data_IF_852256906437
#
_entry.id   IF_852256906437
#
_cell.length_a   1.000
_cell.length_b   1.000
_cell.length_c   1.000
_cell.angle_alpha   90.00
_cell.angle_beta   90.00
_cell.angle_gamma   90.00
#
_symmetry.space_group_name_H-M   'P 1'
#
loop_
_entity.id
_entity.type
_entity.pdbx_description
1 polymer ?
#
# COMPACT_ATOMS: atom_id res chain seq x y z
N UNK A 1 19.10 -39.74 -20.88
CA UNK A 1 18.04 -38.76 -20.47
C UNK A 1 18.04 -37.52 -20.72
N UNK A 2 17.66 -37.16 -21.72
CA UNK A 2 17.53 -35.73 -21.80
C UNK A 2 16.36 -35.19 -21.63
N UNK A 3 15.52 -35.14 -20.49
CA UNK A 3 14.42 -34.19 -20.39
C UNK A 3 14.43 -33.41 -21.19
N UNK A 4 13.46 -33.02 -21.93
CA UNK A 4 13.43 -31.75 -22.66
C UNK A 4 12.48 -30.75 -21.88
N UNK A 5 12.79 -30.17 -21.11
CA UNK A 5 12.22 -29.36 -20.18
C UNK A 5 12.64 -27.74 -21.20
N UNK A 6 11.70 -26.90 -21.43
CA UNK A 6 12.07 -25.42 -21.91
C UNK A 6 12.45 -24.73 -21.27
N UNK A 7 12.38 -24.47 -19.81
CA UNK A 7 12.85 -24.01 -18.59
C UNK A 7 13.58 -24.97 -18.04
N UNK A 8 14.74 -24.37 -16.73
CA UNK A 8 15.52 -25.09 -16.18
C UNK A 8 15.51 -24.32 -14.71
N UNK A 9 15.14 -25.21 -13.87
CA UNK A 9 14.77 -24.93 -12.07
C UNK A 9 16.45 -23.91 -12.10
N UNK A 10 16.05 -22.73 -11.88
CA UNK A 10 17.66 -22.00 -11.11
C UNK A 10 17.56 -21.67 -9.82
N UNK A 11 18.07 -20.74 -9.35
CA UNK A 11 18.14 -19.77 -7.78
C UNK A 11 16.93 -19.84 -7.27
N UNK A 12 16.70 -20.27 -5.48
CA UNK A 12 15.30 -20.11 -4.91
C UNK A 12 14.55 -20.17 -6.46
N UNK A 13 14.13 -21.45 -6.63
CA UNK A 13 12.97 -22.03 -7.54
C UNK A 13 13.31 -23.73 -7.41
N UNK A 14 12.10 -24.23 -7.50
CA UNK A 14 11.51 -25.40 -7.12
C UNK A 14 11.18 -26.24 -8.29
N UNK A 15 11.20 -27.82 -8.56
CA UNK A 15 10.52 -28.54 -9.84
C UNK A 15 9.55 -29.20 -9.04
N UNK A 16 8.16 -29.19 -9.89
CA UNK A 16 7.53 -30.48 -9.24
C UNK A 16 7.25 -31.80 -10.21
N UNK A 17 6.66 -32.59 -9.67
CA UNK A 17 7.18 -34.09 -10.33
C UNK A 17 6.66 -34.07 -11.89
N UNK A 18 5.27 -33.36 -11.94
CA UNK A 18 4.76 -32.94 -13.35
C UNK A 18 5.76 -31.49 -14.19
N UNK A 19 7.05 -31.42 -13.48
CA UNK A 19 7.47 -30.34 -14.18
C UNK A 19 7.67 -28.95 -13.72
N UNK A 20 6.44 -28.99 -13.26
CA UNK A 20 5.88 -27.27 -12.83
C UNK A 20 7.00 -27.02 -12.39
N UNK A 21 6.99 -25.48 -12.63
CA UNK A 21 7.77 -24.95 -11.74
C UNK A 21 7.57 -23.82 -10.29
N UNK A 22 8.05 -24.05 -9.88
CA UNK A 22 7.22 -22.55 -8.20
C UNK A 22 8.75 -22.08 -7.72
N UNK A 23 7.92 -20.60 -7.36
CA UNK A 23 9.03 -20.05 -6.33
C UNK A 23 9.50 -20.55 -4.82
N UNK A 24 10.41 -20.46 -4.26
CA UNK A 24 10.87 -21.03 -3.05
C UNK A 24 10.96 -19.76 -2.11
N UNK A 25 10.81 -18.35 -2.74
CA UNK A 25 10.58 -17.08 -2.03
C UNK A 25 10.21 -15.80 -3.16
N UNK A 26 9.60 -14.76 -2.12
CA UNK A 26 8.88 -13.58 -2.68
C UNK A 26 10.27 -12.90 -3.14
N UNK A 27 9.41 -12.58 -4.35
CA UNK A 27 10.10 -11.23 -5.24
C UNK A 27 10.03 -11.70 -6.88
N UNK A 28 11.16 -10.53 -7.45
CA UNK A 28 10.98 -10.95 -9.31
C UNK A 28 11.79 -11.95 -9.68
N UNK A 29 10.89 -13.02 -10.40
CA UNK A 29 11.11 -13.56 -11.39
C UNK A 29 12.14 -13.21 -12.59
N UNK A 30 13.45 -13.70 -12.60
CA UNK A 30 14.23 -13.03 -13.78
C UNK A 30 14.82 -14.85 -14.78
N UNK A 31 14.73 -14.51 -15.59
CA UNK A 31 14.98 -15.37 -16.97
C UNK A 31 16.36 -15.21 -17.36
N UNK A 32 17.05 -16.19 -17.46
CA UNK A 32 18.30 -16.20 -17.38
C UNK A 32 19.28 -17.24 -18.43
N UNK A 33 20.27 -16.73 -19.58
CA UNK A 33 20.72 -18.28 -20.20
C UNK A 33 21.31 -19.29 -19.75
N UNK A 34 20.68 -20.60 -20.36
CA UNK A 34 21.39 -21.32 -19.30
C UNK A 34 22.29 -22.86 -20.52
N UNK A 35 23.51 -21.87 -21.18
CA UNK A 35 24.26 -22.26 -22.06
C UNK A 35 23.85 -21.60 -23.60
N UNK A 36 23.95 -22.67 -24.49
CA UNK A 36 23.71 -21.93 -25.68
C UNK A 36 22.08 -22.32 -26.13
N UNK A 37 21.58 -22.82 -25.67
CA UNK A 37 19.85 -23.26 -26.50
C UNK A 37 18.98 -23.05 -24.88
N UNK A 38 19.45 -22.99 -24.05
CA UNK A 38 18.53 -23.11 -22.79
C UNK A 38 18.39 -22.01 -21.81
N UNK A 39 17.47 -22.63 -21.21
CA UNK A 39 17.05 -20.79 -20.32
C UNK A 39 16.77 -21.65 -19.14
N UNK A 40 17.04 -20.81 -17.74
CA UNK A 40 16.60 -20.76 -16.45
C UNK A 40 15.91 -19.84 -15.72
N UNK A 41 15.19 -20.09 -14.71
CA UNK A 41 14.52 -19.12 -14.17
C UNK A 41 14.80 -19.32 -12.48
N UNK A 42 15.12 -17.79 -12.21
CA UNK A 42 15.83 -17.68 -10.97
C UNK A 42 14.74 -16.83 -9.91
N UNK A 43 14.87 -16.57 -9.08
CA UNK A 43 13.96 -16.03 -8.22
C UNK A 43 14.45 -14.50 -7.13
N UNK A 44 14.78 -13.66 -7.84
CA UNK A 44 15.73 -12.39 -6.59
C UNK A 44 14.70 -12.01 -5.75
N UNK A 45 14.73 -12.06 -4.66
CA UNK A 45 14.48 -10.83 -3.55
C UNK A 45 14.34 -9.69 -4.18
N UNK A 46 12.74 -9.35 -3.94
CA UNK A 46 12.28 -7.68 -4.25
C UNK A 46 12.92 -6.81 -3.21
N UNK A 47 13.69 -5.69 -3.35
CA UNK A 47 13.73 -4.85 -2.68
C UNK A 47 12.42 -3.51 -3.08
N UNK A 48 11.58 -3.25 -2.10
CA UNK A 48 10.44 -2.84 -1.97
C UNK A 48 11.63 -1.48 -1.99
N UNK A 49 11.14 -0.94 -3.23
CA UNK A 49 11.71 0.72 -3.44
C UNK A 49 10.47 1.43 -2.64
N UNK A 50 10.80 2.74 -2.21
CA UNK A 50 9.81 3.77 -1.50
C UNK A 50 9.22 4.64 -2.59
N UNK A 51 7.80 4.69 -2.50
CA UNK A 51 6.83 5.37 -3.19
C UNK A 51 6.66 6.64 -3.28
N UNK A 52 6.92 7.37 -4.64
CA UNK A 52 7.32 8.65 -4.36
C UNK A 52 5.90 9.30 -4.66
N UNK A 53 5.91 10.39 -3.20
CA UNK A 53 4.89 11.28 -2.73
C UNK A 53 3.87 11.69 -3.79
N UNK A 54 5.13 12.07 -4.83
CA UNK A 54 4.00 13.30 -5.71
C UNK A 54 3.66 12.48 -6.81
N UNK A 55 3.42 11.18 -7.01
CA UNK A 55 2.58 10.27 -7.59
C UNK A 55 1.64 10.62 -8.32
N UNK A 56 1.30 10.61 -9.77
CA UNK A 56 -0.74 10.81 -9.73
C UNK A 56 -1.41 9.37 -9.03
N UNK A 57 -0.76 8.29 -8.71
CA UNK A 57 -1.59 7.40 -8.43
C UNK A 57 -2.03 7.72 -6.49
N UNK A 58 -0.75 8.36 -6.40
CA UNK A 58 -1.09 8.76 -4.47
C UNK A 58 -2.25 9.77 -4.82
N UNK A 59 -2.10 10.71 -5.65
CA UNK A 59 -3.06 12.14 -5.71
C UNK A 59 -4.59 11.51 -5.97
N UNK A 60 -4.50 10.70 -6.86
CA UNK A 60 -6.05 9.70 -7.39
C UNK A 60 -6.76 9.18 -5.91
N UNK A 61 -5.66 8.66 -4.97
CA UNK A 61 -6.17 7.61 -4.05
C UNK A 61 -6.59 8.62 -3.22
N UNK A 62 -6.13 9.59 -2.99
CA UNK A 62 -6.70 10.76 -2.16
C UNK A 62 -7.56 11.41 -2.28
N UNK A 63 -8.13 11.75 -3.83
CA UNK A 63 -9.04 12.13 -4.41
C UNK A 63 -10.48 11.43 -3.44
N UNK A 64 -10.21 9.83 -4.35
CA UNK A 64 -11.17 9.19 -4.00
C UNK A 64 -11.48 9.17 -2.50
N UNK A 65 -10.48 9.30 -1.53
CA UNK A 65 -10.62 8.91 -0.20
C UNK A 65 -11.33 10.41 0.16
N UNK A 66 -11.15 11.24 0.05
CA UNK A 66 -12.12 12.81 -0.01
C UNK A 66 -13.29 12.82 -0.37
N UNK A 67 -13.62 11.85 -1.40
CA UNK A 67 -14.68 12.51 -2.33
C UNK A 67 -15.66 11.43 -1.28
N UNK A 68 -15.17 10.54 -0.86
CA UNK A 68 -16.40 8.76 0.01
C UNK A 68 -16.65 9.99 1.47
N UNK A 69 -15.60 10.55 2.15
CA UNK A 69 -15.83 11.67 3.11
C UNK A 69 -16.95 12.75 3.07
N UNK A 70 -16.58 13.15 2.12
CA UNK A 70 -17.31 14.16 1.39
C UNK A 70 -18.61 13.56 1.40
N UNK A 71 -19.15 12.70 0.46
CA UNK A 71 -20.41 12.23 0.12
C UNK A 71 -20.50 11.68 1.48
N UNK A 72 -20.31 10.97 2.02
CA UNK A 72 -20.52 10.25 3.63
C UNK A 72 -21.27 11.95 4.68
N UNK A 73 -20.14 13.10 4.84
CA UNK A 73 -20.41 13.59 5.47
C UNK A 73 -21.72 14.92 5.13
N UNK A 74 -21.93 14.54 3.91
CA UNK A 74 -23.18 15.37 3.28
C UNK A 74 -24.21 14.42 3.92
N UNK A 75 -24.35 13.17 3.74
CA UNK A 75 -25.25 12.24 3.82
C UNK A 75 -25.72 12.51 5.81
N UNK A 76 -24.39 12.52 6.22
CA UNK A 76 -25.01 12.15 7.72
C UNK A 76 -25.59 13.95 8.12
N UNK A 77 -25.03 14.53 7.47
CA UNK A 77 -25.36 16.20 7.38
C UNK A 77 -26.43 16.77 7.00
N UNK A 78 -27.19 15.73 6.04
CA UNK A 78 -28.91 15.90 5.61
C UNK A 78 -29.33 14.83 6.53
N UNK A 79 -29.09 13.45 7.67
CA UNK A 79 -29.62 12.96 8.72
C UNK A 79 -29.63 13.42 9.82
N UNK A 80 -29.21 14.54 10.40
CA UNK A 80 -28.91 15.33 11.04
C UNK A 80 -28.76 17.13 11.18
N UNK A 81 -30.18 18.19 11.15
CA UNK A 81 -30.14 19.11 11.70
C UNK A 81 -30.48 19.24 13.21
N UNK A 82 -29.66 20.89 13.64
CA UNK A 82 -27.96 20.82 13.60
C UNK A 82 -28.22 20.93 15.59
N UNK A 83 -26.88 20.94 15.33
CA UNK A 83 -25.96 21.93 16.24
C UNK A 83 -24.81 22.11 16.05
N UNK A 84 -23.88 23.33 15.42
CA UNK A 84 -22.64 23.03 15.71
C UNK A 84 -22.11 23.86 16.66
N UNK A 85 -21.90 22.69 17.83
CA UNK A 85 -20.83 23.09 19.13
C UNK A 85 -19.92 23.62 18.63
N UNK A 86 -19.51 24.80 18.10
CA UNK A 86 -18.22 25.76 18.59
C UNK A 86 -18.60 25.63 20.36
N UNK A 87 -17.55 24.95 20.52
CA UNK A 87 -17.33 24.92 22.04
C UNK A 87 -16.15 26.09 21.63
N UNK A 88 -16.15 27.36 21.94
CA UNK A 88 -15.52 27.95 21.93
C UNK A 88 -14.66 27.88 23.55
N UNK A 89 -13.34 27.33 23.77
CA UNK A 89 -12.72 26.94 25.04
C UNK A 89 -11.86 28.11 25.08
N UNK A 90 -12.47 29.16 25.63
CA UNK A 90 -11.21 30.12 26.15
C UNK A 90 -12.22 31.28 27.03
N UNK A 91 -12.17 30.61 28.52
CA UNK A 91 -12.71 31.24 29.08
C UNK A 91 -11.94 30.39 31.17
N UNK A 92 -10.63 31.05 30.20
CA UNK A 92 -10.07 31.22 31.72
C UNK A 92 -10.05 32.61 32.72
N UNK A 93 -10.96 32.53 33.30
CA UNK A 93 -11.25 33.63 34.13
C UNK A 93 -9.99 33.78 35.31
N UNK A 94 -8.95 34.55 34.89
CA UNK A 94 -7.97 34.84 35.61
C UNK A 94 -8.77 35.86 37.11
N UNK A 95 -8.38 35.59 38.12
CA UNK A 95 -8.87 36.20 39.52
C UNK A 95 -8.44 37.18 39.75
N UNK A 96 -8.83 38.10 40.56
CA UNK A 96 -8.41 39.42 41.77
C UNK A 96 -9.05 40.55 40.80
N UNK A 97 -9.63 41.61 41.85
CA UNK A 97 -9.05 42.10 43.11
C UNK A 97 -10.77 42.50 43.33
N UNK A 98 -10.48 42.28 44.72
CA UNK A 98 -11.43 43.02 45.85
C UNK A 98 -12.04 43.83 45.86
N UNK A 99 -13.30 43.85 46.80
CA UNK A 99 -14.21 45.12 47.10
C UNK A 99 -13.36 46.21 48.21
N UNK A 100 -13.11 47.48 47.76
CA UNK A 100 -13.08 48.46 48.25
C UNK A 100 -13.69 49.36 48.31
N UNK A 101 -14.52 50.44 49.73
CA UNK A 101 -15.31 51.23 49.81
C UNK A 101 -16.91 50.78 50.09
#
# INVERSE_FOLDING_TARGET
YLHQFQFHAGKNVGLGKDHTIFSLIDGLVKFEKFGPDKKKVSVYPRVVQPENPNSYKARKREYFRLQRERKKARKEGIISPPEPQLVLASADDTVATNPVC
#
